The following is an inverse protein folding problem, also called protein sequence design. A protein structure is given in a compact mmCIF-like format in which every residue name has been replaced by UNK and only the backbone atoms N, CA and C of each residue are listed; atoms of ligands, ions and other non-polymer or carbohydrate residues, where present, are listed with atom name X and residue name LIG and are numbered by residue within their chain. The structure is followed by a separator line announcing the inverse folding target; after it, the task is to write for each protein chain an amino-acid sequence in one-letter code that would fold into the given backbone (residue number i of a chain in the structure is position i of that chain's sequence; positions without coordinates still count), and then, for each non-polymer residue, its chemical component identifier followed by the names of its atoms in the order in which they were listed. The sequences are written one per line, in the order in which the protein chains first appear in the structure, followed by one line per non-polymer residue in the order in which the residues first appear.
data_IF_573541609314
#
_entry.id   IF_573541609314
#
_cell.length_a   1.000
_cell.length_b   1.000
_cell.length_c   1.000
_cell.angle_alpha   90.00
_cell.angle_beta   90.00
_cell.angle_gamma   90.00
#
_symmetry.space_group_name_H-M   'P 1'
#
loop_
_entity.id
_entity.type
_entity.pdbx_description
1 polymer ?
#
# COMPACT_ATOMS: atom_id res chain seq x y z
N UNK A 1 -37.51 -6.47 -9.16
CA UNK A 1 -37.74 -5.99 -7.65
C UNK A 1 -36.64 -5.10 -7.57
N UNK A 2 -37.02 -4.40 -6.77
CA UNK A 2 -35.28 -2.95 -6.36
C UNK A 2 -34.44 -3.30 -5.27
N UNK A 3 -33.29 -3.12 -5.47
CA UNK A 3 -32.98 -3.66 -4.37
C UNK A 3 -32.38 -2.38 -3.47
N UNK A 4 -32.94 -2.24 -2.42
CA UNK A 4 -32.40 -1.08 -1.47
C UNK A 4 -30.92 -0.84 -0.82
N UNK A 5 -29.67 -0.30 -1.46
CA UNK A 5 -29.06 -0.31 -0.63
C UNK A 5 -28.93 -0.08 0.83
N UNK A 6 -28.34 -1.26 2.15
CA UNK A 6 -28.64 -1.05 3.56
C UNK A 6 -27.57 0.46 3.85
N UNK A 7 -27.19 0.44 3.34
CA UNK A 7 -25.89 1.93 3.35
C UNK A 7 -26.41 3.11 3.52
N UNK A 8 -26.58 3.38 1.91
CA UNK A 8 -27.05 4.52 1.55
C UNK A 8 -28.58 4.97 1.10
N UNK A 9 -28.83 3.96 1.25
CA UNK A 9 -30.75 3.74 0.62
C UNK A 9 -31.17 4.11 -0.84
N UNK A 10 -29.86 3.87 -1.60
CA UNK A 10 -29.72 4.03 -2.98
C UNK A 10 -30.45 3.02 -3.85
N UNK A 11 -31.64 3.21 -4.34
CA UNK A 11 -32.50 2.14 -5.33
C UNK A 11 -31.35 1.86 -6.75
N UNK A 12 -31.26 0.36 -6.33
CA UNK A 12 -30.43 -0.56 -7.59
C UNK A 12 -31.41 -1.35 -7.97
N UNK A 13 -30.81 -2.12 -9.10
CA UNK A 13 -31.32 -3.12 -10.17
C UNK A 13 -31.71 -4.21 -8.87
N UNK A 14 -32.67 -5.55 -9.44
CA UNK A 14 -32.59 -6.55 -8.42
C UNK A 14 -31.03 -7.41 -8.85
N UNK A 15 -30.88 -7.37 -10.21
CA UNK A 15 -29.55 -8.26 -10.15
C UNK A 15 -28.30 -7.42 -10.16
N UNK A 16 -28.46 -5.86 -9.46
CA UNK A 16 -27.00 -5.41 -9.07
C UNK A 16 -26.20 -6.47 -7.98
N UNK A 17 -25.42 -6.49 -7.91
CA UNK A 17 -24.37 -7.27 -6.92
C UNK A 17 -23.75 -6.18 -6.09
N UNK A 18 -23.72 -5.15 -6.59
CA UNK A 18 -22.93 -3.86 -5.60
C UNK A 18 -23.92 -2.59 -5.94
N UNK A 19 -24.10 -1.51 -5.10
CA UNK A 19 -24.80 -0.48 -4.98
C UNK A 19 -24.19 0.52 -5.87
N UNK A 20 -24.82 1.13 -7.12
CA UNK A 20 -24.03 2.27 -7.80
C UNK A 20 -23.53 3.50 -6.90
N UNK A 21 -24.28 4.07 -5.46
CA UNK A 21 -24.23 5.17 -5.56
C UNK A 21 -22.64 5.04 -4.16
N UNK A 22 -22.38 4.06 -3.27
CA UNK A 22 -21.41 3.82 -1.99
C UNK A 22 -20.77 2.37 -2.21
N UNK A 23 -20.78 1.35 -3.55
CA UNK A 23 -20.02 0.63 -3.44
C UNK A 23 -20.44 -0.84 -2.75
N UNK A 24 -21.81 -0.53 -2.06
CA UNK A 24 -21.97 -1.60 -1.10
C UNK A 24 -22.23 -2.69 -1.78
N UNK A 25 -21.83 -3.87 -1.39
CA UNK A 25 -22.53 -5.45 -1.44
C UNK A 25 -23.85 -5.73 -1.54
N UNK A 26 -25.11 -5.98 -2.42
CA UNK A 26 -26.16 -5.96 -2.38
C UNK A 26 -26.67 -7.47 -2.22
N UNK A 27 -26.27 -7.97 -1.13
CA UNK A 27 -26.20 -10.10 -1.09
C UNK A 27 -27.45 -9.97 -1.62
N UNK A 28 -27.25 -11.08 -2.64
CA UNK A 28 -29.01 -11.55 -3.35
C UNK A 28 -29.63 -13.06 -2.15
N UNK A 29 -30.97 -12.73 -1.95
CA UNK A 29 -31.42 -13.90 -1.59
C UNK A 29 -31.99 -14.19 -2.66
N UNK A 30 -31.42 -15.58 -3.20
CA UNK A 30 -31.65 -16.69 -4.19
C UNK A 30 -31.31 -18.00 -2.91
N UNK A 31 -32.44 -18.58 -2.15
CA UNK A 31 -32.31 -19.44 -1.53
C UNK A 31 -31.40 -20.75 -1.68
N UNK A 32 -31.16 -21.51 -0.68
CA UNK A 32 -30.74 -22.80 -0.52
C UNK A 32 -31.11 -24.11 -1.10
N UNK A 33 -30.12 -24.43 -1.82
CA UNK A 33 -30.43 -26.08 -1.91
C UNK A 33 -29.53 -27.15 -0.96
N UNK A 34 -30.36 -27.49 -0.10
CA UNK A 34 -29.87 -29.16 0.81
C UNK A 34 -28.68 -29.64 0.91
N UNK A 35 -27.92 -29.60 1.98
CA UNK A 35 -27.48 -30.96 2.93
C UNK A 35 -28.14 -31.71 2.48
N UNK A 36 -27.18 -33.19 1.98
CA UNK A 36 -28.15 -34.46 2.68
C UNK A 36 -26.42 -35.20 1.98
N UNK A 37 -25.92 -35.65 3.15
CA UNK A 37 -24.92 -36.77 3.24
C UNK A 37 -25.20 -38.25 1.76
N UNK A 38 -24.63 -38.84 1.64
CA UNK A 38 -24.26 -40.29 1.72
C UNK A 38 -23.10 -40.67 1.29
N UNK A 39 -22.03 -40.91 2.19
CA UNK A 39 -21.30 -42.60 1.98
C UNK A 39 -20.88 -43.30 1.14
N UNK A 40 -19.46 -43.01 0.80
CA UNK A 40 -18.88 -43.76 -0.17
C UNK A 40 -17.13 -43.61 -0.09
N UNK A 41 -16.87 -45.24 0.46
CA UNK A 41 -15.74 -45.32 1.42
C UNK A 41 -14.11 -45.38 0.25
N UNK A 42 -13.02 -44.33 0.35
CA UNK A 42 -12.01 -44.51 -0.22
C UNK A 42 -10.96 -44.63 0.04
N UNK A 43 -10.46 -45.19 1.22
CA UNK A 43 -8.99 -45.42 1.47
C UNK A 43 -8.02 -44.25 1.83
N UNK A 44 -7.47 -44.34 2.77
CA UNK A 44 -6.29 -44.00 3.46
C UNK A 44 -5.05 -43.09 3.19
N UNK A 45 -4.96 -42.02 3.56
CA UNK A 45 -4.04 -41.04 3.44
C UNK A 45 -3.46 -40.30 4.65
N UNK A 46 -3.38 -40.64 5.70
CA UNK A 46 -3.02 -40.04 7.13
C UNK A 46 -1.52 -39.65 7.09
N UNK A 47 -0.74 -38.54 6.70
CA UNK A 47 -0.34 -38.13 7.61
C UNK A 47 -0.54 -36.39 8.18
N UNK A 48 -0.39 -36.59 9.47
CA UNK A 48 -0.37 -35.63 10.49
C UNK A 48 0.28 -36.28 11.51
N UNK A 49 1.51 -35.09 11.01
CA UNK A 49 2.92 -35.41 12.35
C UNK A 49 3.56 -34.02 11.49
N UNK A 50 4.16 -32.96 12.14
CA UNK A 50 4.99 -32.62 13.05
C UNK A 50 5.21 -31.47 13.48
N UNK A 51 4.36 -31.13 14.95
CA UNK A 51 4.43 -30.01 15.66
C UNK A 51 6.17 -29.70 15.98
N UNK A 52 6.43 -28.15 16.32
CA UNK A 52 7.08 -27.74 17.21
C UNK A 52 8.84 -27.32 17.12
N UNK A 53 8.88 -26.37 17.04
CA UNK A 53 10.61 -25.60 17.87
C UNK A 53 11.26 -25.06 16.05
N UNK A 54 11.93 -23.83 15.82
CA UNK A 54 11.62 -22.71 16.73
C UNK A 54 11.61 -21.33 16.15
N UNK A 55 11.04 -20.37 16.75
CA UNK A 55 10.69 -19.04 16.43
C UNK A 55 12.06 -18.41 16.35
N UNK A 56 12.88 -18.08 16.15
CA UNK A 56 13.61 -17.16 15.76
C UNK A 56 13.46 -16.07 15.29
N UNK A 57 13.23 -14.83 15.34
CA UNK A 57 12.36 -13.92 14.73
C UNK A 57 13.29 -13.53 13.41
N UNK A 58 12.87 -13.22 11.96
CA UNK A 58 13.66 -11.92 11.13
C UNK A 58 12.70 -11.53 11.15
N UNK A 59 12.76 -10.01 11.70
CA UNK A 59 11.26 -8.66 11.02
C UNK A 59 11.31 -8.69 9.79
N UNK A 60 10.14 -8.71 8.77
CA UNK A 60 9.79 -7.89 8.24
C UNK A 60 9.33 -6.86 8.12
N UNK A 61 10.14 -5.63 8.53
CA UNK A 61 10.00 -4.65 9.18
C UNK A 61 11.21 -4.04 8.05
N UNK A 62 10.97 -4.04 6.88
CA UNK A 62 12.35 -3.00 6.33
C UNK A 62 12.36 -3.42 4.64
N UNK A 63 11.41 -4.11 3.95
CA UNK A 63 11.09 -3.71 2.55
C UNK A 63 10.03 -3.61 1.54
N UNK A 64 9.81 -2.46 2.54
CA UNK A 64 8.66 -1.79 2.12
C UNK A 64 9.07 -0.32 0.58
N UNK A 65 10.24 -0.22 0.12
CA UNK A 65 10.46 0.58 -0.61
C UNK A 65 11.50 0.26 -2.01
N UNK A 66 12.00 -1.06 -1.79
CA UNK A 66 13.06 -1.69 -2.53
C UNK A 66 12.14 -2.70 -3.47
N UNK A 67 11.14 -2.26 -4.29
CA UNK A 67 10.75 -2.69 -5.61
C UNK A 67 11.04 -2.31 -6.68
N UNK A 68 11.75 -0.92 -6.64
CA UNK A 68 12.59 -0.43 -8.00
C UNK A 68 14.10 0.33 -7.93
N UNK A 69 14.67 -0.71 -7.19
CA UNK A 69 16.51 -0.69 -7.78
C UNK A 69 16.66 -0.70 -9.59
N UNK A 70 16.64 0.40 -9.78
CA UNK A 70 16.66 0.89 -11.03
C UNK A 70 18.14 0.67 -11.25
N UNK A 71 18.73 -0.46 -11.48
CA UNK A 71 20.48 -0.63 -12.16
C UNK A 71 20.24 -0.34 -12.91
N UNK A 72 20.63 1.00 -13.30
CA UNK A 72 21.27 2.49 -14.19
C UNK A 72 22.31 1.66 -14.62
N UNK A 73 23.13 0.62 -14.59
CA UNK A 73 24.58 0.30 -15.31
C UNK A 73 24.87 0.83 -16.29
N UNK A 74 24.95 2.26 -16.42
CA UNK A 74 25.83 3.00 -17.05
C UNK A 74 27.13 2.91 -16.92
N UNK A 75 27.62 1.75 -17.79
CA UNK A 75 29.25 1.68 -17.86
C UNK A 75 30.33 3.02 -18.38
N UNK A 76 31.07 3.82 -16.89
CA UNK A 76 31.83 4.59 -17.17
C UNK A 76 33.40 3.81 -17.11
N UNK A 77 34.06 3.88 -18.45
CA UNK A 77 35.59 4.24 -18.77
C UNK A 77 36.47 3.54 -17.72
N UNK A 78 37.47 3.02 -18.02
CA UNK A 78 39.01 2.56 -17.69
C UNK A 78 39.77 3.86 -17.87
N UNK A 79 40.01 4.50 -16.64
CA UNK A 79 41.41 4.29 -16.34
C UNK A 79 42.21 4.28 -15.09
N UNK A 80 42.83 4.19 -14.68
CA UNK A 80 43.85 4.29 -13.07
C UNK A 80 44.32 5.38 -13.09
N UNK A 81 44.86 6.11 -11.75
CA UNK A 81 46.10 6.50 -11.28
C UNK A 81 46.16 6.50 -9.87
N UNK A 82 46.95 6.33 -9.14
CA UNK A 82 46.78 6.18 -7.36
C UNK A 82 47.10 7.88 -7.42
N UNK A 83 46.25 7.97 -5.76
CA UNK A 83 46.62 8.97 -4.72
C UNK A 83 46.19 8.95 -3.27
N UNK A 84 47.28 8.11 -2.64
CA UNK A 84 46.71 7.76 -0.78
C UNK A 84 46.37 8.82 -0.40
N UNK A 85 44.97 9.61 0.00
CA UNK A 85 45.06 10.63 1.03
C UNK A 85 43.82 9.52 2.03
N UNK A 86 44.44 9.67 3.52
CA UNK A 86 43.92 9.32 4.69
C UNK A 86 42.84 10.55 5.39
N UNK A 87 41.73 10.46 5.05
CA UNK A 87 40.81 11.23 6.16
C UNK A 87 40.07 9.88 6.66
N UNK A 88 40.42 9.99 8.18
CA UNK A 88 39.58 9.20 8.80
C UNK A 88 38.25 10.37 9.43
N UNK A 89 37.06 10.24 8.88
CA UNK A 89 35.75 10.91 9.52
C UNK A 89 34.84 9.50 9.95
N UNK A 90 35.15 9.32 11.37
CA UNK A 90 34.58 7.96 12.12
C UNK A 90 33.12 8.54 12.11
N UNK A 91 31.71 8.63 11.22
CA UNK A 91 30.65 9.19 11.28
C UNK A 91 29.43 7.53 10.99
N UNK A 92 29.61 6.57 12.46
CA UNK A 92 28.40 5.44 12.48
C UNK A 92 27.18 6.42 12.71
N UNK A 93 26.22 5.74 11.37
CA UNK A 93 24.60 6.78 12.15
C UNK A 93 24.22 6.22 13.15
N UNK A 94 24.19 7.79 14.20
CA UNK A 94 23.94 7.52 15.45
C UNK A 94 22.04 7.27 14.86
N UNK A 95 21.53 6.12 15.72
CA UNK A 95 19.97 6.64 15.18
C UNK A 95 19.78 7.07 16.90
N UNK A 96 18.70 8.16 16.67
CA UNK A 96 18.28 8.96 18.11
C UNK A 96 17.59 8.44 19.03
N UNK A 97 18.20 7.99 19.94
CA UNK A 97 16.78 7.71 21.27
C UNK A 97 15.92 8.82 21.67
N UNK A 98 14.40 8.23 21.46
CA UNK A 98 13.35 9.46 21.59
C UNK A 98 13.05 9.66 22.72
N UNK A 99 13.10 10.63 23.36
CA UNK A 99 12.51 10.81 24.78
C UNK A 99 10.52 10.87 24.73
N UNK A 100 10.07 10.02 24.82
CA UNK A 100 8.64 10.35 24.96
C UNK A 100 8.39 11.28 26.36
N UNK A 101 7.40 12.41 25.56
CA UNK A 101 6.83 13.39 26.17
C UNK A 101 5.29 13.54 25.86
N UNK A 102 4.33 13.05 26.19
CA UNK A 102 3.38 14.16 26.41
C UNK A 102 3.02 15.61 26.33
N UNK A 103 2.44 16.18 25.58
CA UNK A 103 1.49 17.06 25.99
C UNK A 103 0.80 17.82 24.98
N UNK A 104 -0.60 17.05 25.28
CA UNK A 104 -2.10 17.94 24.94
C UNK A 104 -2.01 18.96 24.96
N UNK A 105 -2.24 20.00 23.70
CA UNK A 105 -2.38 21.35 24.18
C UNK A 105 -3.48 21.51 22.90
N UNK A 106 -5.06 20.93 23.05
CA UNK A 106 -5.90 21.67 22.77
C UNK A 106 -6.23 23.33 22.46
N UNK A 107 -5.67 23.83 21.20
CA UNK A 107 -6.38 25.20 21.22
C UNK A 107 -6.47 25.63 19.69
N UNK A 108 -7.83 25.76 19.49
CA UNK A 108 -8.31 25.88 18.00
C UNK A 108 -7.78 27.13 17.34
N UNK A 109 -7.54 27.26 15.98
CA UNK A 109 -7.30 28.38 15.16
C UNK A 109 -6.09 27.31 14.09
N UNK A 110 -6.53 27.23 13.11
CA UNK A 110 -5.90 26.43 12.17
C UNK A 110 -4.83 27.77 11.30
N UNK A 111 -3.68 27.13 12.25
CA UNK A 111 -2.33 27.96 11.36
C UNK A 111 -1.73 26.82 11.31
N UNK A 112 -1.57 26.28 9.88
CA UNK A 112 -0.93 25.37 9.62
C UNK A 112 0.75 25.52 9.88
N UNK A 113 1.04 24.28 10.53
CA UNK A 113 2.60 24.63 11.31
C UNK A 113 3.76 24.12 9.84
N UNK A 114 4.74 24.97 9.99
CA UNK A 114 6.01 24.82 8.96
C UNK A 114 6.35 23.64 8.60
N UNK A 115 5.96 22.20 9.62
CA UNK A 115 5.98 20.83 9.45
C UNK A 115 5.19 20.45 8.59
N UNK A 116 3.71 20.41 9.14
CA UNK A 116 2.73 20.93 7.89
C UNK A 116 3.15 21.33 6.51
N UNK A 117 3.66 22.16 6.16
CA UNK A 117 3.93 22.67 5.01
C UNK A 117 5.28 21.91 4.22
N UNK A 118 6.17 21.96 5.09
CA UNK A 118 7.00 20.87 4.35
C UNK A 118 6.46 19.69 4.21
N UNK A 119 5.83 18.93 4.93
CA UNK A 119 5.20 17.35 4.49
C UNK A 119 4.11 17.79 3.19
N UNK A 120 3.56 18.68 3.33
CA UNK A 120 2.59 18.57 1.62
C UNK A 120 3.44 19.01 0.31
N UNK A 121 4.63 19.99 0.57
CA UNK A 121 5.45 19.73 -0.38
C UNK A 121 6.54 18.63 -0.64
N UNK A 122 6.76 17.67 0.03
CA UNK A 122 7.42 16.77 0.14
C UNK A 122 6.10 15.38 -0.23
N UNK A 123 5.59 15.69 0.42
CA UNK A 123 4.14 14.51 -0.62
C UNK A 123 3.84 14.70 -1.65
N UNK A 124 3.82 15.75 -2.05
CA UNK A 124 3.71 16.22 -3.78
C UNK A 124 4.86 16.27 -4.42
N UNK A 125 6.11 16.07 -4.17
CA UNK A 125 7.65 15.93 -4.86
C UNK A 125 7.67 14.33 -5.03
N UNK A 126 7.00 13.11 -4.24
CA UNK A 126 7.31 11.64 -4.54
C UNK A 126 6.11 11.50 -5.62
N UNK A 127 5.06 11.85 -5.25
CA UNK A 127 3.95 11.99 -6.33
C UNK A 127 3.80 12.28 -7.55
N UNK A 128 4.75 13.42 -8.06
CA UNK A 128 5.50 14.19 -9.47
C UNK A 128 6.25 12.89 -10.27
N UNK A 129 7.08 11.72 -9.18
CA UNK A 129 7.94 11.48 -9.42
C UNK A 129 7.87 9.75 -9.53
N UNK A 130 6.87 9.72 -8.46
CA UNK A 130 6.43 7.87 -8.20
C UNK A 130 5.24 7.60 -7.96
N UNK A 131 4.58 6.92 -8.42
CA UNK A 131 2.62 6.45 -7.68
C UNK A 131 3.14 6.32 -6.15
N UNK A 132 1.88 6.52 -5.57
CA UNK A 132 1.71 5.75 -3.94
C UNK A 132 0.43 5.64 -4.09
N UNK A 133 -0.17 4.51 -3.34
CA UNK A 133 -0.98 4.97 -2.05
C UNK A 133 -1.45 6.23 -1.01
N UNK A 134 -2.42 6.35 -0.87
CA UNK A 134 -2.47 7.24 0.49
C UNK A 134 -1.92 6.66 1.40
N UNK A 135 -1.91 5.38 2.12
CA UNK A 135 -1.38 4.88 3.22
C UNK A 135 -0.10 4.47 2.93
N UNK A 136 0.50 4.28 1.82
CA UNK A 136 1.71 3.75 1.69
C UNK A 136 2.69 5.56 1.51
N UNK A 137 2.36 6.73 1.07
CA UNK A 137 2.98 7.90 0.76
C UNK A 137 3.20 8.49 2.57
N UNK A 138 2.10 8.57 3.71
CA UNK A 138 2.01 8.52 4.66
C UNK A 138 3.40 7.88 5.49
N UNK A 139 3.29 6.49 5.10
CA UNK A 139 4.45 5.44 5.92
C UNK A 139 5.75 6.36 5.28
N UNK A 140 5.36 6.61 3.69
CA UNK A 140 6.91 7.36 3.74
C UNK A 140 7.48 8.75 4.28
N UNK A 141 6.35 9.48 4.33
CA UNK A 141 6.65 10.81 5.03
C UNK A 141 7.01 10.71 6.93
N UNK A 142 6.46 9.78 7.56
CA UNK A 142 6.89 9.35 8.86
C UNK A 142 8.33 8.67 8.62
N UNK A 143 8.76 7.98 7.49
CA UNK A 143 9.65 7.46 7.55
C UNK A 143 11.28 8.91 7.28
N UNK A 144 10.52 9.55 6.71
CA UNK A 144 11.63 11.10 6.03
C UNK A 144 11.41 12.02 7.52
N UNK A 145 10.92 11.60 8.56
CA UNK A 145 10.84 12.18 10.26
C UNK A 145 9.52 13.07 10.58
N UNK A 146 8.51 13.18 9.28
CA UNK A 146 7.51 13.77 9.99
C UNK A 146 6.87 13.00 10.82
N UNK A 147 5.80 13.82 11.81
CA UNK A 147 5.04 13.35 12.54
C UNK A 147 3.97 12.58 12.23
N UNK A 148 3.13 11.78 12.56
CA UNK A 148 1.48 11.25 12.04
C UNK A 148 0.86 12.17 11.37
N UNK A 149 0.72 13.62 12.06
CA UNK A 149 0.09 13.93 12.20
C UNK A 149 0.25 15.24 11.10
N UNK A 150 1.86 15.52 10.66
CA UNK A 150 2.35 16.32 9.56
C UNK A 150 1.99 15.53 8.62
N UNK A 151 2.68 14.20 8.48
CA UNK A 151 2.48 13.05 7.15
C UNK A 151 0.56 13.16 6.70
N UNK A 152 -0.07 13.24 7.17
CA UNK A 152 -1.27 12.88 7.26
C UNK A 152 -2.10 14.32 6.65
N UNK A 153 -1.87 15.16 7.38
CA UNK A 153 -1.97 16.71 6.74
C UNK A 153 -1.19 16.76 5.52
N UNK A 154 -0.18 16.54 4.91
CA UNK A 154 0.50 16.78 4.07
C UNK A 154 0.51 16.45 3.04
N UNK A 155 0.10 14.20 2.87
CA UNK A 155 -0.90 13.91 2.04
C UNK A 155 -2.26 14.49 1.61
N UNK A 156 -2.94 14.23 2.66
CA UNK A 156 -4.48 15.11 2.40
C UNK A 156 -4.11 16.51 1.24
N UNK A 157 -3.50 17.16 1.54
CA UNK A 157 -3.33 18.67 0.96
C UNK A 157 -2.86 18.57 -0.59
N UNK A 158 -2.00 17.66 -0.91
CA UNK A 158 -1.77 16.97 -2.40
C UNK A 158 -3.26 16.76 -3.32
N UNK A 159 -4.17 16.12 -2.19
CA UNK A 159 -5.37 16.21 -3.55
C UNK A 159 -5.25 15.17 -4.38
N UNK A 160 -4.71 14.57 -4.44
CA UNK A 160 -4.64 13.61 -4.99
C UNK A 160 -4.94 12.25 -5.82
N UNK A 161 -5.67 12.06 -6.93
CA UNK A 161 -6.11 11.57 -7.09
C UNK A 161 -6.02 9.85 -7.45
N UNK A 162 -6.44 9.00 -6.20
CA UNK A 162 -6.11 8.15 -5.48
C UNK A 162 -5.87 6.83 -6.43
N UNK A 163 -7.02 6.91 -7.60
CA UNK A 163 -7.46 5.92 -8.60
C UNK A 163 -6.35 6.05 -9.76
N UNK A 164 -5.73 7.53 -9.76
CA UNK A 164 -5.25 7.51 -10.66
C UNK A 164 -3.99 7.35 -10.37
N UNK A 165 -3.67 7.23 -9.26
CA UNK A 165 -2.08 6.82 -8.88
C UNK A 165 -2.18 4.93 -8.49
N UNK A 166 -3.03 4.30 -8.77
CA UNK A 166 -3.49 3.02 -8.74
C UNK A 166 -3.13 2.73 -10.05
N UNK A 167 -3.81 3.17 -11.59
CA UNK A 167 -3.77 3.18 -12.69
C UNK A 167 -2.11 3.21 -12.88
N UNK A 168 -1.38 4.54 -12.52
CA UNK A 168 0.43 4.65 -12.79
C UNK A 168 0.61 3.34 -12.02
N UNK A 169 0.45 3.31 -10.88
CA UNK A 169 1.32 2.30 -10.41
C UNK A 169 1.02 1.11 -10.75
N UNK A 170 -0.13 0.40 -11.34
CA UNK A 170 -0.55 -0.52 -12.47
C UNK A 170 0.28 -0.75 -13.98
N UNK A 171 0.15 0.30 -14.17
CA UNK A 171 1.02 0.40 -15.18
C UNK A 171 2.86 0.30 -15.15
N UNK A 172 3.29 0.97 -14.11
CA UNK A 172 4.67 0.79 -14.06
C UNK A 172 5.01 -0.82 -13.56
N UNK A 173 4.06 -1.33 -12.83
CA UNK A 173 4.34 -2.77 -12.79
C UNK A 173 4.38 -3.62 -14.18
N UNK A 174 3.41 -3.53 -15.16
CA UNK A 174 3.45 -3.70 -16.32
C UNK A 174 4.23 -3.79 -16.97
N UNK A 175 4.78 -2.40 -17.13
CA UNK A 175 5.95 -1.81 -17.95
C UNK A 175 7.60 -2.61 -17.56
N UNK A 176 7.46 -3.19 -16.30
CA UNK A 176 8.65 -4.17 -16.00
C UNK A 176 8.76 -5.77 -15.86
N UNK A 177 7.15 -6.31 -15.30
CA UNK A 177 6.75 -7.65 -15.45
C UNK A 177 5.46 -7.64 -15.92
N UNK A 178 5.69 -9.54 -16.19
CA UNK A 178 4.37 -9.77 -16.20
C UNK A 178 3.39 -10.12 -14.89
N UNK A 179 1.83 -9.31 -15.27
CA UNK A 179 1.16 -10.23 -14.44
C UNK A 179 -0.35 -10.93 -14.55
N UNK A 180 -0.70 -11.38 -13.89
CA UNK A 180 -2.29 -11.57 -14.09
C UNK A 180 -2.79 -10.33 -13.45
N UNK A 181 -4.34 -10.43 -13.75
CA UNK A 181 -5.10 -9.75 -13.36
C UNK A 181 -5.62 -9.34 -12.14
N UNK A 182 -5.39 -10.15 -11.43
CA UNK A 182 -5.86 -10.79 -9.83
C UNK A 182 -4.67 -10.63 -9.56
N UNK A 183 -3.31 -10.89 -9.55
CA UNK A 183 -2.16 -10.82 -9.35
C UNK A 183 -1.65 -9.20 -8.88
N UNK A 184 -2.11 -9.04 -10.16
CA UNK A 184 -1.70 -7.37 -10.31
C UNK A 184 -2.57 -6.43 -9.24
N UNK A 185 -3.59 -6.99 -8.77
CA UNK A 185 -4.81 -6.13 -7.94
C UNK A 185 -4.20 -6.65 -6.41
N UNK A 186 -4.02 -7.79 -6.17
CA UNK A 186 -3.01 -8.41 -4.76
C UNK A 186 -2.19 -7.65 -4.87
N UNK A 187 -1.30 -7.17 -5.60
CA UNK A 187 0.24 -6.32 -5.54
C UNK A 187 -0.90 -5.20 -4.79
N UNK A 188 -1.20 -4.41 -5.39
CA UNK A 188 -1.52 -2.87 -5.27
C UNK A 188 -1.93 -2.75 -4.10
N UNK A 189 -2.80 -3.95 -3.54
CA UNK A 189 -3.41 -3.68 -2.42
C UNK A 189 -1.89 -4.33 -1.23
N UNK A 190 -1.38 -4.83 -1.42
CA UNK A 190 -0.16 -4.57 -0.82
C UNK A 190 0.48 -3.34 -0.78
N UNK A 191 0.50 -2.73 -1.79
CA UNK A 191 1.00 -1.02 -1.86
C UNK A 191 0.63 -0.23 -1.08
N UNK A 192 -0.36 -0.83 -0.42
CA UNK A 192 -1.61 -0.06 0.10
C UNK A 192 -2.65 0.61 -0.11
N UNK A 193 -2.96 0.14 -1.05
CA UNK A 193 -4.61 0.57 -2.24
C UNK A 193 -5.40 0.02 -1.73
N UNK A 194 -7.04 0.77 -1.89
CA UNK A 194 -7.73 -0.15 -1.13
C UNK A 194 -8.28 -1.30 -2.32
N UNK A 195 -8.79 -2.07 -2.17
CA UNK A 195 -9.38 -3.04 -3.03
C UNK A 195 -9.64 -2.23 -4.30
N UNK A 196 -10.65 -1.55 -4.27
CA UNK A 196 -11.27 -0.91 -4.98
C UNK A 196 -10.49 0.22 -6.14
N UNK A 197 -9.13 0.52 -5.44
CA UNK A 197 -8.81 1.61 -6.26
C UNK A 197 -7.39 0.22 -6.73
N UNK A 198 -7.54 -0.93 -6.37
CA UNK A 198 -6.26 -1.13 -7.14
C UNK A 198 -6.72 -2.27 -8.57
N UNK A 199 -8.54 -2.77 -8.60
CA UNK A 199 -9.05 -3.11 -9.07
C UNK A 199 -9.27 -2.14 -10.32
N UNK A 200 -9.21 -0.69 -10.19
CA UNK A 200 -9.74 0.10 -10.99
C UNK A 200 -8.23 0.51 -11.54
N UNK A 201 -7.38 0.97 -10.88
CA UNK A 201 -5.93 0.70 -11.45
C UNK A 201 -5.48 -0.40 -12.44
N UNK A 202 -6.19 -1.93 -11.88
CA UNK A 202 -5.41 -2.81 -13.10
C UNK A 202 -6.57 -2.57 -13.89
N UNK A 203 -7.86 -2.08 -14.07
CA UNK A 203 -9.31 -2.11 -15.36
C UNK A 203 -8.59 -1.17 -16.27
N UNK A 204 -8.05 0.20 -15.63
CA UNK A 204 -7.42 1.11 -16.69
C UNK A 204 -6.07 0.60 -17.20
N UNK A 205 -5.35 -0.48 -16.97
CA UNK A 205 -4.36 -1.08 -18.01
C UNK A 205 -4.72 -1.90 -18.70
N UNK A 206 -6.24 -2.35 -19.24
CA UNK A 206 -6.66 -2.91 -19.82
C UNK A 206 -6.28 -4.61 -19.46
N UNK A 207 -6.14 -4.76 -18.50
CA UNK A 207 -6.37 -6.22 -17.79
C UNK A 207 -7.62 -6.64 -17.22
#
# INVERSE_FOLDING_TARGET
MTKICPKCKTENSDNADFCQNCGTELKGSTDAVNSNETSGNGVIGFWNKQSSRGKLGIGIGGICCIGLILIIAISAFMAPDATTTTTNLNNTPTSPSTPSTDTSTNSSGTSVTAGQEQAAKMAQSYLNTMAFSRSGLIKQLKYEGFTQQEAEYGVDQTNADWNAQAAKMAQSYLDSQSFSRSGLIEQLEFEGFTRQQAEYGVQATGL
#
